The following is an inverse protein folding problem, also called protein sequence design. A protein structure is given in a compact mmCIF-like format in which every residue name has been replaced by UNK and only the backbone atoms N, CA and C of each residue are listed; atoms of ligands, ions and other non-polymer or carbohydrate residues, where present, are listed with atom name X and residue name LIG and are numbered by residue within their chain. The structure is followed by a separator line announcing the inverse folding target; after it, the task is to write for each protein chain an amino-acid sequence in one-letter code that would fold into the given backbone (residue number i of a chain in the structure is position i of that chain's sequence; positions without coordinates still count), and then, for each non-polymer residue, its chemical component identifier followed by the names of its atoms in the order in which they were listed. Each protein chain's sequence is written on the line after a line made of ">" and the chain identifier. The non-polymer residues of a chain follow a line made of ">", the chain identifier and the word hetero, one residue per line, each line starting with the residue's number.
data_IF_381324616454
#
_entry.id   IF_381324616454
#
_cell.length_a   1.000
_cell.length_b   1.000
_cell.length_c   1.000
_cell.angle_alpha   90.00
_cell.angle_beta   90.00
_cell.angle_gamma   90.00
#
_symmetry.space_group_name_H-M   'P 1'
#
loop_
_entity.id
_entity.type
_entity.pdbx_description
1 polymer ?
#
# COMPACT_ATOMS: atom_id res chain seq x y z
N UNK A 1 -16.27 -10.48 12.46
CA UNK A 1 -15.77 -10.88 11.75
C UNK A 1 -14.05 -9.68 11.17
N UNK A 2 -13.31 -9.75 11.14
CA UNK A 2 -12.36 -9.07 11.11
C UNK A 2 -11.79 -9.29 10.23
N UNK A 3 -11.39 -8.96 9.07
CA UNK A 3 -10.37 -8.83 7.77
C UNK A 3 -9.11 -8.43 8.21
N UNK A 4 -7.99 -9.06 7.89
CA UNK A 4 -6.93 -8.04 7.24
C UNK A 4 -6.70 -7.87 5.69
N UNK A 5 -6.09 -6.85 5.04
CA UNK A 5 -5.69 -6.55 4.07
C UNK A 5 -4.75 -5.82 3.89
N UNK A 6 -3.55 -6.20 3.15
CA UNK A 6 -1.69 -5.57 3.31
C UNK A 6 -1.35 -5.34 2.31
N UNK A 7 -1.19 -3.64 1.73
CA UNK A 7 -0.81 -3.46 0.60
C UNK A 7 0.67 -2.14 0.99
N UNK A 8 1.44 -1.96 -0.27
CA UNK A 8 2.40 -0.96 -0.32
C UNK A 8 1.38 0.54 -0.29
N UNK A 9 0.75 0.37 -0.88
CA UNK A 9 -0.05 1.86 -1.26
C UNK A 9 0.32 2.83 -1.49
N UNK A 10 1.59 2.92 -2.65
CA UNK A 10 2.23 3.39 -3.27
C UNK A 10 1.84 4.11 -4.87
N UNK A 11 0.90 5.01 -5.01
CA UNK A 11 0.57 5.25 -3.85
C UNK A 11 -1.28 4.83 -4.14
N UNK A 12 -2.16 4.71 -2.75
CA UNK A 12 -3.17 3.97 -3.15
C UNK A 12 -3.97 4.23 -4.09
N UNK A 13 -4.95 3.10 -5.12
CA UNK A 13 -5.30 3.41 -6.58
C UNK A 13 -6.54 2.83 -5.96
N UNK A 14 -7.38 2.52 -7.71
CA UNK A 14 -8.93 2.11 -7.91
C UNK A 14 -8.63 0.89 -7.61
N UNK A 15 -8.06 -0.26 -7.88
CA UNK A 15 -7.27 -1.67 -7.88
C UNK A 15 -7.53 -2.01 -6.12
N UNK A 16 -6.80 -1.03 -5.25
CA UNK A 16 -6.86 -1.14 -3.97
C UNK A 16 -8.11 -0.67 -3.46
N UNK A 17 -9.08 0.29 -3.86
CA UNK A 17 -10.37 0.91 -3.49
C UNK A 17 -11.00 -0.36 -3.69
N UNK A 18 -11.62 -0.88 -4.95
CA UNK A 18 -12.37 -1.65 -5.36
C UNK A 18 -11.91 -3.17 -4.14
N UNK A 19 -10.85 -3.79 -4.20
CA UNK A 19 -10.54 -4.69 -3.03
C UNK A 19 -11.10 -4.70 -2.05
N UNK A 20 -11.01 -3.32 -1.17
CA UNK A 20 -11.14 -2.93 -0.29
C UNK A 20 -13.04 -2.96 0.37
N UNK A 21 -13.63 -2.89 -1.21
CA UNK A 21 -15.11 -2.68 -0.78
C UNK A 21 -15.34 -4.07 -0.97
N UNK A 22 -14.96 -4.59 -1.63
CA UNK A 22 -15.12 -6.24 -1.90
C UNK A 22 -15.05 -6.97 -0.47
N UNK A 23 -14.13 -6.77 0.31
CA UNK A 23 -13.62 -7.40 1.26
C UNK A 23 -14.84 -6.69 2.62
N UNK A 24 -14.74 -5.62 2.50
CA UNK A 24 -15.74 -4.80 3.21
C UNK A 24 -17.56 -5.39 3.32
N UNK A 25 -17.21 -5.94 2.27
CA UNK A 25 -19.22 -6.44 2.11
C UNK A 25 -19.19 -7.48 2.79
N UNK A 26 -18.36 -8.43 2.98
CA UNK A 26 -17.94 -9.94 4.03
C UNK A 26 -17.44 -10.25 5.03
N UNK A 27 -16.97 -8.65 5.83
CA UNK A 27 -16.87 -8.63 7.15
C UNK A 27 -17.00 -7.19 8.09
N UNK A 28 -17.21 -7.85 9.22
CA UNK A 28 -17.75 -6.08 10.07
C UNK A 28 -16.76 -5.10 10.20
N UNK A 29 -15.44 -5.75 9.95
CA UNK A 29 -14.48 -4.56 10.54
C UNK A 29 -13.45 -4.67 9.33
N UNK A 30 -11.97 -3.95 9.24
CA UNK A 30 -11.45 -4.20 8.34
C UNK A 30 -9.71 -3.97 8.65
N UNK A 31 -8.95 -4.48 9.20
CA UNK A 31 -7.76 -3.83 8.84
C UNK A 31 -6.67 -3.85 7.73
N UNK A 32 -6.22 -2.21 7.53
CA UNK A 32 -5.72 -1.95 6.23
C UNK A 32 -4.14 -2.07 6.57
N UNK A 33 -3.34 -2.49 6.54
CA UNK A 33 -2.11 -2.51 6.81
C UNK A 33 -1.25 -1.95 5.35
N UNK A 34 -1.03 -1.09 6.13
CA UNK A 34 0.73 -0.28 4.98
C UNK A 34 1.76 -1.12 5.11
N UNK A 35 1.74 -1.92 4.50
CA UNK A 35 3.46 -2.45 4.02
C UNK A 35 4.39 -1.84 4.11
N UNK A 36 5.89 -2.07 4.18
CA UNK A 36 6.95 -1.62 3.76
C UNK A 36 7.20 0.13 4.64
N UNK A 37 6.25 0.24 5.57
CA UNK A 37 6.21 1.69 6.22
C UNK A 37 7.52 2.25 6.41
N UNK A 38 8.28 1.52 6.74
CA UNK A 38 9.67 2.51 6.68
C UNK A 38 10.44 3.00 5.18
N UNK A 39 10.08 2.18 4.20
CA UNK A 39 10.50 2.98 2.97
C UNK A 39 9.60 4.02 2.74
N UNK A 40 10.37 5.14 1.46
CA UNK A 40 10.04 6.28 1.31
C UNK A 40 11.01 6.88 0.28
N UNK A 41 10.64 8.16 -0.57
CA UNK A 41 11.50 8.76 -1.22
C UNK A 41 12.66 8.08 -2.60
N UNK A 42 12.07 6.73 -2.76
CA UNK A 42 12.58 6.30 -4.20
C UNK A 42 11.23 5.93 -4.82
N UNK A 43 12.06 5.71 -6.43
CA UNK A 43 10.67 5.43 -7.38
C UNK A 43 10.08 4.53 -7.09
N UNK A 44 10.09 3.41 -6.21
CA UNK A 44 9.21 1.93 -5.85
C UNK A 44 8.29 2.74 -4.81
N UNK A 45 9.32 3.92 -3.83
CA UNK A 45 8.37 3.85 -2.45
C UNK A 45 8.45 5.61 -2.56
N UNK A 46 7.58 6.20 -3.11
CA UNK A 46 7.76 7.41 -3.30
C UNK A 46 7.70 8.23 -1.84
N UNK A 47 6.13 7.95 -1.33
CA UNK A 47 5.16 8.24 -0.22
C UNK A 47 5.60 7.59 0.98
N UNK A 48 5.24 8.31 2.20
CA UNK A 48 6.02 7.91 3.43
C UNK A 48 4.73 7.07 4.39
N UNK A 49 4.92 6.51 5.33
CA UNK A 49 3.97 5.49 5.60
C UNK A 49 3.02 6.72 6.54
N UNK A 50 2.98 7.80 6.87
CA UNK A 50 2.34 9.12 7.34
C UNK A 50 1.44 9.77 5.97
N UNK A 51 2.18 9.98 4.92
CA UNK A 51 1.11 9.93 3.60
C UNK A 51 0.33 8.88 3.23
N UNK A 52 0.65 8.08 3.09
CA UNK A 52 -0.11 6.64 2.86
C UNK A 52 -1.35 6.36 4.02
N UNK A 53 -1.27 6.63 5.04
CA UNK A 53 -1.80 6.28 5.76
C UNK A 53 -2.86 7.98 5.75
N UNK A 54 -3.13 9.00 5.40
CA UNK A 54 -3.47 9.99 5.25
C UNK A 54 -4.65 9.60 3.89
N UNK A 55 -3.51 8.99 2.71
CA UNK A 55 -4.30 8.40 1.41
C UNK A 55 -5.57 7.34 1.69
N UNK A 56 -5.13 6.38 2.63
CA UNK A 56 -5.97 4.92 2.90
C UNK A 56 -7.16 5.79 3.16
N UNK A 57 -6.70 5.93 4.53
CA UNK A 57 -7.92 6.81 5.95
C UNK A 57 -9.47 7.40 5.15
N UNK A 58 -8.56 8.71 4.15
CA UNK A 58 -9.62 9.35 3.04
C UNK A 58 -10.55 8.60 2.83
N UNK A 59 -9.69 7.85 1.54
CA UNK A 59 -9.93 7.12 0.71
C UNK A 59 -11.22 5.81 0.93
N UNK A 60 -10.82 5.56 2.20
CA UNK A 60 -11.80 4.54 2.66
C UNK A 60 -13.29 4.93 3.88
N UNK A 61 -13.48 6.35 4.49
CA UNK A 61 -14.05 6.98 4.96
C UNK A 61 -15.72 6.89 4.78
N UNK A 62 -15.74 6.75 3.42
CA UNK A 62 -17.42 6.71 3.17
C UNK A 62 -17.77 4.65 2.85
N UNK A 63 -16.76 4.40 3.84
CA UNK A 63 -17.35 2.57 3.62
C UNK A 63 -17.89 2.26 4.90
N UNK A 64 -19.10 1.66 4.65
CA UNK A 64 -20.03 0.81 5.77
C UNK A 64 -19.17 -0.38 6.34
N UNK A 65 -18.11 0.18 6.64
CA UNK A 65 -17.46 -1.01 7.47
C UNK A 65 -16.44 -0.15 8.67
N UNK A 66 -16.01 -0.75 9.96
CA UNK A 66 -14.93 -0.17 10.71
C UNK A 66 -13.70 -0.70 10.58
N UNK A 67 -13.05 0.80 9.49
CA UNK A 67 -11.86 0.50 9.56
C UNK A 67 -10.24 0.81 10.01
N UNK A 68 -9.43 -0.24 10.53
CA UNK A 68 -8.39 0.59 11.01
C UNK A 68 -7.26 0.30 10.12
N UNK A 69 -6.59 1.82 9.94
CA UNK A 69 -5.64 1.76 9.03
C UNK A 69 -3.81 1.59 9.78
N UNK A 70 -3.43 0.49 9.62
CA UNK A 70 -2.11 0.50 10.22
C UNK A 70 -0.76 0.84 9.73
N UNK A 71 0.38 1.45 10.17
CA UNK A 71 1.98 1.37 9.41
C UNK A 71 2.71 -0.40 9.96
N UNK A 72 2.60 -1.08 8.83
CA UNK A 72 3.61 -2.23 9.25
C UNK A 72 5.10 -1.96 8.48
N UNK A 73 6.02 -1.99 9.85
CA UNK A 73 7.55 -2.13 9.43
C UNK A 73 8.21 -3.27 8.61
N UNK A 74 8.36 -3.17 7.48
CA UNK A 74 8.86 -5.22 6.92
C UNK A 74 9.87 -5.48 8.18
N UNK A 75 10.27 -6.27 8.05
CA UNK A 75 11.29 -7.32 9.04
C UNK A 75 12.06 -8.19 8.40
N UNK A 76 13.52 -8.13 8.56
CA UNK A 76 14.29 -9.28 7.77
C UNK A 76 14.35 -10.25 8.36
N UNK A 77 13.18 -10.97 8.43
CA UNK A 77 12.90 -12.35 9.90
C UNK A 77 11.88 -12.67 9.09
N UNK A 78 11.10 -13.25 7.76
CA UNK A 78 10.12 -14.23 7.52
C UNK A 78 9.37 -14.83 8.69
N UNK A 79 9.96 -15.88 9.47
CA UNK A 79 9.36 -16.60 10.60
C UNK A 79 9.09 -16.15 11.43
N UNK A 80 8.92 -14.26 11.61
CA UNK A 80 8.57 -13.64 12.92
C UNK A 80 7.68 -12.56 12.79
N UNK A 81 7.45 -12.32 10.89
CA UNK A 81 6.64 -11.35 10.83
C UNK A 81 5.17 -11.34 10.53
N UNK A 82 4.19 -12.86 10.71
CA UNK A 82 2.79 -12.50 11.39
C UNK A 82 2.63 -12.25 12.81
N UNK A 83 3.52 -12.69 13.51
CA UNK A 83 3.72 -12.08 14.66
C UNK A 83 3.71 -10.69 15.27
N UNK A 84 4.45 -10.30 14.29
CA UNK A 84 4.79 -8.59 14.42
C UNK A 84 3.74 -8.56 13.51
N UNK A 85 3.03 -8.33 12.54
CA UNK A 85 1.74 -8.03 12.24
C UNK A 85 0.52 -8.23 13.26
N UNK A 86 0.64 -9.39 14.06
CA UNK A 86 -0.68 -9.37 14.90
C UNK A 86 -0.08 -8.55 16.09
N UNK A 87 0.99 -8.00 16.40
CA UNK A 87 1.77 -6.85 17.83
C UNK A 87 0.64 -5.29 17.38
N UNK A 88 0.87 -5.18 16.34
CA UNK A 88 0.41 -4.00 15.62
C UNK A 88 -1.26 -4.01 15.26
N UNK A 89 -1.53 -4.83 15.20
CA UNK A 89 -2.69 -4.58 14.81
C UNK A 89 -3.91 -5.20 15.90
N UNK A 90 -5.56 -5.10 15.76
CA UNK A 90 -6.54 -5.45 16.13
C UNK A 90 -6.40 -6.70 15.69
N UNK A 91 -6.53 -8.14 16.95
CA UNK A 91 -6.54 -9.48 16.25
C UNK A 91 -7.66 -9.32 15.21
N UNK A 92 -7.46 -10.35 14.22
CA UNK A 92 -8.42 -10.52 13.04
C UNK A 92 -8.60 -11.95 12.80
N UNK A 93 -10.03 -12.22 12.34
CA UNK A 93 -10.13 -13.86 11.98
C UNK A 93 -9.67 -14.28 10.46
N UNK A 94 -9.35 -13.34 9.80
CA UNK A 94 -8.95 -13.98 8.31
C UNK A 94 -8.02 -12.58 7.66
N UNK A 95 -7.30 -13.46 6.89
CA UNK A 95 -6.43 -12.18 5.54
C UNK A 95 -6.54 -12.65 4.31
N UNK A 96 -6.46 -11.24 4.00
CA UNK A 96 -6.90 -11.28 2.08
C UNK A 96 -5.29 -11.10 1.69
N UNK A 97 -5.39 -11.92 1.00
CA UNK A 97 -3.48 -11.71 -0.37
C UNK A 97 -3.70 -12.56 -1.06
N UNK A 98 -3.30 -11.90 -2.10
CA UNK A 98 -2.58 -13.05 -3.48
C UNK A 98 -1.34 -13.00 -3.74
N UNK A 99 -0.56 -12.66 -2.96
CA UNK A 99 1.12 -12.70 -2.60
C UNK A 99 1.42 -14.15 -1.74
N UNK A 100 1.91 -15.03 -3.11
CA UNK A 100 2.53 -16.68 -2.24
C UNK A 100 2.98 -16.53 -1.20
N UNK A 101 4.33 -15.68 -0.95
CA UNK A 101 4.77 -15.60 0.47
C UNK A 101 3.90 -14.65 1.84
N UNK A 102 3.56 -14.17 1.48
CA UNK A 102 2.41 -13.42 2.73
C UNK A 102 0.99 -14.99 2.72
N UNK A 103 0.36 -15.30 2.08
CA UNK A 103 -0.50 -16.49 2.26
C UNK A 103 0.14 -17.92 2.78
N UNK A 104 1.56 -18.34 2.07
CA UNK A 104 2.05 -19.14 3.23
C UNK A 104 2.29 -19.26 4.69
N UNK A 105 2.83 -17.58 5.06
CA UNK A 105 3.35 -17.33 5.96
C UNK A 105 1.95 -16.87 6.95
N UNK A 106 0.54 -16.72 6.59
CA UNK A 106 -0.31 -16.58 7.31
C UNK A 106 -1.12 -17.80 7.63
N UNK A 107 -0.92 -18.97 6.88
CA UNK A 107 -1.21 -20.39 6.72
C UNK A 107 -0.45 -21.37 7.45
N UNK A 108 0.93 -20.50 7.75
CA UNK A 108 1.72 -21.44 9.15
C UNK A 108 1.62 -21.17 10.31
N UNK A 109 0.42 -19.79 10.27
CA UNK A 109 0.68 -19.17 11.84
C UNK A 109 -0.85 -19.71 12.69
N UNK A 110 -2.03 -20.54 11.53
CA UNK A 110 -3.18 -20.74 11.56
C UNK A 110 -4.08 -20.18 11.32
N UNK A 111 -3.92 -19.19 10.55
CA UNK A 111 -4.76 -17.72 9.65
C UNK A 111 -5.50 -17.90 8.83
N UNK A 112 -7.12 -18.10 8.80
CA UNK A 112 -7.35 -18.47 7.39
C UNK A 112 -7.25 -17.22 6.47
N UNK A 113 -6.64 -17.52 5.28
CA UNK A 113 -6.66 -16.85 3.89
C UNK A 113 -7.60 -16.78 3.28
N UNK A 114 -8.14 -15.79 2.97
CA UNK A 114 -8.89 -15.72 1.10
C UNK A 114 -8.31 -15.17 0.52
N UNK A 115 -8.54 -15.39 -1.05
CA UNK A 115 -8.39 -15.35 -2.59
C UNK A 115 -8.87 -14.45 -2.60
N UNK A 116 -8.96 -12.77 -3.07
CA UNK A 116 -9.71 -12.09 -3.46
C UNK A 116 -9.56 -11.92 -5.09
N UNK A 117 -10.75 -12.34 -5.94
CA UNK A 117 -10.88 -12.65 -7.26
C UNK A 117 -9.99 -11.13 -7.84
N UNK A 118 -9.21 -11.70 -8.64
CA UNK A 118 -7.93 -10.38 -9.40
C UNK A 118 -8.82 -9.53 -10.15
N UNK A 119 -9.33 -8.98 -9.93
CA UNK A 119 -9.76 -7.59 -10.33
C UNK A 119 -8.40 -7.20 -11.46
N UNK A 120 -8.55 -7.43 -12.39
CA UNK A 120 -7.59 -7.05 -13.96
C UNK A 120 -6.54 -5.90 -12.80
N UNK A 121 -5.04 -6.88 -12.77
CA UNK A 121 -4.05 -6.74 -12.54
C UNK A 121 -3.41 -5.67 -13.56
N UNK A 122 -3.60 -6.24 -14.68
CA UNK A 122 -2.86 -5.62 -15.89
C UNK A 122 -3.70 -3.74 -16.59
N UNK A 123 -3.92 -3.66 -15.68
CA UNK A 123 -4.41 -2.06 -15.87
C UNK A 123 -4.38 -0.93 -14.85
N UNK A 124 -4.46 -1.73 -13.43
CA UNK A 124 -3.98 -0.46 -12.13
C UNK A 124 -3.05 -1.08 -11.34
N UNK A 125 -1.82 -1.16 -12.09
CA UNK A 125 -0.52 -1.08 -11.06
C UNK A 125 0.01 0.05 -10.78
N UNK A 126 0.19 -0.16 -9.27
CA UNK A 126 1.18 1.24 -8.74
C UNK A 126 2.45 1.39 -9.45
N UNK A 127 2.59 0.10 -10.30
CA UNK A 127 4.26 0.61 -11.23
C UNK A 127 4.16 2.12 -12.05
N UNK A 128 2.87 1.43 -12.98
CA UNK A 128 1.88 2.46 -14.37
C UNK A 128 1.77 3.77 -13.69
N UNK A 129 1.28 4.03 -12.40
CA UNK A 129 0.97 5.06 -11.98
C UNK A 129 1.86 5.92 -11.69
N UNK A 130 3.32 5.42 -11.15
CA UNK A 130 4.08 5.85 -11.04
C UNK A 130 4.63 6.27 -11.92
N UNK A 131 5.00 5.38 -13.07
CA UNK A 131 5.83 5.91 -14.06
C UNK A 131 4.96 7.08 -14.85
N UNK A 132 3.38 6.95 -14.99
CA UNK A 132 3.01 8.75 -15.34
C UNK A 132 3.49 9.93 -14.62
N UNK A 133 3.43 9.49 -13.49
CA UNK A 133 3.33 10.84 -12.66
C UNK A 133 5.12 11.14 -13.05
N UNK A 134 6.16 10.14 -13.46
CA UNK A 134 7.87 10.70 -13.63
C UNK A 134 7.39 11.10 -15.09
N UNK A 135 7.01 10.66 -15.98
CA UNK A 135 6.97 11.21 -17.58
C UNK A 135 5.54 12.14 -18.03
N UNK A 136 5.49 12.34 -17.00
CA UNK A 136 4.03 13.63 -16.95
C UNK A 136 2.96 13.27 -18.08
N UNK A 137 2.31 12.28 -17.78
CA UNK A 137 0.97 11.47 -18.51
C UNK A 137 0.24 11.68 -16.94
N UNK A 138 -0.91 12.02 -17.48
CA UNK A 138 -2.23 11.66 -16.73
C UNK A 138 -2.63 10.85 -15.75
N UNK A 139 -2.63 10.81 -14.44
CA UNK A 139 -2.63 9.71 -13.32
C UNK A 139 -3.58 9.48 -12.41
N UNK A 140 -4.06 11.33 -12.18
CA UNK A 140 -4.94 11.29 -11.38
C UNK A 140 -6.39 10.66 -11.72
N UNK A 141 -6.95 10.15 -12.90
CA UNK A 141 -8.04 8.79 -13.17
C UNK A 141 -7.94 7.39 -12.79
N UNK A 142 -6.38 7.15 -11.99
CA UNK A 142 -6.01 5.89 -11.83
C UNK A 142 -6.30 5.89 -10.10
N UNK A 143 -6.46 6.90 -8.85
CA UNK A 143 -6.74 7.11 -7.71
C UNK A 143 -7.68 7.95 -7.31
N UNK A 144 -8.48 7.55 -6.22
CA UNK A 144 -9.44 8.08 -5.65
C UNK A 144 -8.98 9.44 -5.82
N UNK A 145 -10.54 10.67 -5.31
CA UNK A 145 -10.33 12.18 -5.51
C UNK A 145 -9.47 12.50 -3.99
N UNK A 146 -9.69 12.05 -2.73
CA UNK A 146 -9.31 12.09 -1.34
C UNK A 146 -7.65 11.61 -1.68
N UNK A 147 -7.20 10.93 -2.76
CA UNK A 147 -5.31 10.52 -3.22
C UNK A 147 -4.91 11.55 -3.99
N UNK A 148 -5.67 12.22 -5.04
CA UNK A 148 -5.69 12.99 -5.74
C UNK A 148 -4.79 14.61 -4.95
N UNK A 149 -5.86 14.58 -4.10
CA UNK A 149 -5.63 15.94 -3.02
C UNK A 149 -4.45 15.67 -2.00
N UNK A 150 -4.49 14.69 -1.41
CA UNK A 150 -2.79 14.12 -0.32
C UNK A 150 -1.41 14.33 -1.56
N UNK A 151 -2.05 13.59 -2.45
CA UNK A 151 -0.61 13.88 -3.58
C UNK A 151 -0.38 14.75 -3.71
N UNK A 152 -1.24 16.20 -3.91
CA UNK A 152 -0.96 17.31 -4.33
C UNK A 152 -0.61 18.18 -3.50
N UNK A 153 -1.26 17.82 -2.42
CA UNK A 153 -0.79 18.44 -0.88
C UNK A 153 0.36 18.31 -0.65
N UNK A 154 1.47 17.13 -0.84
CA UNK A 154 2.88 16.78 -0.35
C UNK A 154 3.47 16.71 -1.57
N UNK A 155 3.14 17.04 -2.64
CA UNK A 155 3.91 17.80 -3.80
C UNK A 155 4.54 16.40 -4.47
N UNK A 156 3.30 15.27 -4.00
CA UNK A 156 4.48 13.89 -4.42
C UNK A 156 4.79 14.01 -5.98
N UNK A 157 4.35 14.36 -7.19
CA UNK A 157 4.60 14.38 -8.14
C UNK A 157 5.72 14.92 -8.46
N UNK A 158 6.37 16.17 -8.02
CA UNK A 158 7.23 16.67 -8.17
C UNK A 158 8.44 15.80 -7.45
N UNK A 159 8.54 15.37 -6.72
CA UNK A 159 9.55 14.28 -5.47
C UNK A 159 9.49 13.08 -6.32
N UNK A 160 8.90 12.41 -6.83
CA UNK A 160 8.80 11.04 -7.22
C UNK A 160 9.98 11.80 -8.76
N UNK A 161 9.30 13.00 -9.30
CA UNK A 161 10.38 13.12 -10.91
C UNK A 161 11.47 14.10 -10.23
N UNK A 162 12.00 14.29 -9.24
CA UNK A 162 13.70 14.77 -8.83
C UNK A 162 14.00 13.44 -8.30
N UNK A 163 13.27 12.47 -7.52
CA UNK A 163 14.14 11.30 -7.59
C UNK A 163 14.35 10.47 -8.56
N UNK A 164 13.84 10.41 -9.73
CA UNK A 164 13.89 9.65 -10.92
C UNK A 164 14.72 10.05 -11.51
N UNK A 165 15.16 11.78 -11.66
CA UNK A 165 16.26 12.23 -12.00
C UNK A 165 17.66 11.47 -11.62
N UNK A 166 17.81 10.95 -12.25
CA UNK A 166 19.50 10.20 -11.99
C UNK A 166 20.28 11.26 -11.60
N UNK A 167 21.22 11.07 -10.66
CA UNK A 167 23.03 11.74 -10.50
C UNK A 167 23.60 11.65 -11.66
N UNK A 168 23.16 12.13 -12.99
CA UNK A 168 24.09 12.30 -13.71
C UNK A 168 25.14 13.07 -13.93
N UNK A 169 25.63 13.01 -12.86
CA UNK A 169 26.85 13.71 -12.90
C UNK A 169 28.28 12.40 -12.83
N UNK A 170 28.81 12.29 -14.01
CA UNK A 170 29.83 11.31 -14.02
C UNK A 170 31.41 11.98 -13.17
N UNK A 171 30.76 12.03 -11.86
CA UNK A 171 32.03 12.49 -10.82
C UNK A 171 31.99 11.50 -9.58
N UNK A 172 33.38 11.09 -9.47
CA UNK A 172 34.12 10.04 -8.86
C UNK A 172 33.50 10.39 -7.48
N UNK A 173 33.11 9.01 -6.69
CA UNK A 173 32.47 9.06 -5.51
C UNK A 173 33.50 10.08 -4.18
N UNK A 174 33.04 11.36 -3.84
CA UNK A 174 33.27 11.66 -2.86
C UNK A 174 33.17 11.02 -1.42
N UNK A 175 34.12 9.96 -0.78
CA UNK A 175 34.06 9.78 0.26
C UNK A 175 33.74 10.50 1.46
N UNK A 176 32.65 10.58 1.99
CA UNK A 176 32.09 10.89 3.52
C UNK A 176 31.20 10.20 3.75
#
# INVERSE_FOLDING_TARGET
>A
MRGFYIGRYQPFHHGHRHMVEEIAAEVDELVLGIGSAGDSHTTRNPFTAGERVMMVTKAVEELDATTYVVPIEDLDRNSVWVSHVQSMTPRFDVAYSNNPLVVRLFEEAGVEVRQSPMFRRDVLEGTELRERMIRGREWADLVPDPVVDVIREVDGVERIRRIAETDSNGGEPSDL
#
